data_IF_797416250816
#
_entry.id   IF_797416250816
#
_cell.length_a   1.000
_cell.length_b   1.000
_cell.length_c   1.000
_cell.angle_alpha   90.00
_cell.angle_beta   90.00
_cell.angle_gamma   90.00
#
_symmetry.space_group_name_H-M   'P 1'
#
loop_
_entity.id
_entity.type
_entity.pdbx_description
1 polymer ?
#
# COMPACT_ATOMS: atom_id res chain seq x y z
N UNK A 1 -2.96 -5.60 28.02
CA UNK A 1 -3.79 -4.78 28.67
C UNK A 1 -5.68 -5.21 27.87
N UNK A 2 -5.52 -4.97 26.88
CA UNK A 2 -7.00 -5.73 26.42
C UNK A 2 -7.72 -6.64 26.96
N UNK A 3 -6.54 -7.61 27.16
CA UNK A 3 -7.22 -9.11 27.30
C UNK A 3 -7.29 -9.48 28.96
N UNK A 4 -6.65 -8.95 29.54
CA UNK A 4 -6.29 -8.14 30.73
C UNK A 4 -8.25 -7.64 31.50
N UNK A 5 -8.17 -6.39 31.03
CA UNK A 5 -9.31 -5.55 31.11
C UNK A 5 -10.57 -6.59 30.82
N UNK A 6 -10.35 -7.23 29.04
CA UNK A 6 -11.36 -8.23 28.85
C UNK A 6 -11.98 -9.28 30.23
N UNK A 7 -10.87 -9.85 31.14
CA UNK A 7 -10.92 -10.45 32.10
C UNK A 7 -11.40 -10.28 33.33
N UNK A 8 -11.76 -8.59 33.66
CA UNK A 8 -12.13 -8.22 34.33
C UNK A 8 -11.36 -7.48 35.19
N UNK A 9 -10.04 -7.18 34.90
CA UNK A 9 -9.22 -6.34 35.59
C UNK A 9 -9.00 -5.09 35.25
N UNK A 10 -9.36 -3.75 36.17
CA UNK A 10 -9.43 -2.69 35.86
C UNK A 10 -8.54 -1.93 35.34
N UNK A 11 -7.67 -2.33 34.60
CA UNK A 11 -6.94 -1.70 33.37
C UNK A 11 -6.88 -0.52 31.68
N UNK A 12 -6.53 0.43 32.05
CA UNK A 12 -6.78 1.17 30.83
C UNK A 12 -6.05 0.38 29.45
N UNK A 13 -6.58 0.54 28.58
CA UNK A 13 -5.98 -0.53 27.26
C UNK A 13 -6.16 0.61 26.11
N UNK A 14 -6.86 1.54 25.86
CA UNK A 14 -6.58 2.53 25.10
C UNK A 14 -5.09 3.56 25.23
N UNK A 15 -4.44 3.49 24.28
CA UNK A 15 -2.76 4.11 24.70
C UNK A 15 -2.77 5.10 24.03
N UNK A 16 -3.62 5.69 23.25
CA UNK A 16 -3.65 6.87 22.29
C UNK A 16 -4.53 7.17 21.49
N UNK A 17 -5.31 7.91 21.22
CA UNK A 17 -6.01 8.57 19.84
C UNK A 17 -4.95 9.73 19.23
N UNK A 18 -5.02 9.54 18.15
CA UNK A 18 -4.53 10.47 17.05
C UNK A 18 -5.62 10.98 16.01
N UNK A 19 -5.57 12.36 15.55
CA UNK A 19 -6.83 13.00 14.76
C UNK A 19 -5.70 13.03 13.05
N UNK A 20 -6.51 11.93 12.09
CA UNK A 20 -6.56 11.64 11.30
C UNK A 20 -7.57 12.51 10.48
N UNK A 21 -6.96 13.07 8.59
CA UNK A 21 -7.81 13.73 7.62
C UNK A 21 -7.39 12.92 6.42
N UNK A 22 -9.29 13.17 5.94
CA UNK A 22 -10.31 12.62 7.10
C UNK A 22 -11.12 11.37 6.69
N UNK A 23 -11.66 10.95 7.86
CA UNK A 23 -12.78 9.96 7.14
C UNK A 23 -11.60 8.77 7.01
N UNK A 24 -11.16 8.18 7.96
CA UNK A 24 -10.36 6.63 7.52
C UNK A 24 -10.86 5.77 7.42
N UNK A 25 -10.35 4.82 6.30
CA UNK A 25 -10.89 3.86 5.69
C UNK A 25 -10.16 2.95 6.53
N UNK A 26 -9.07 1.89 5.71
CA UNK A 26 -7.86 0.86 6.32
C UNK A 26 -7.30 1.68 6.88
N UNK A 27 -6.51 0.80 7.48
CA UNK A 27 -5.10 1.23 7.87
C UNK A 27 -3.85 -0.12 7.75
N UNK A 28 -2.44 0.09 7.38
CA UNK A 28 -1.95 -0.69 7.28
C UNK A 28 -0.68 -0.20 7.94
N UNK A 29 0.02 -1.11 9.20
CA UNK A 29 1.61 -1.44 9.26
C UNK A 29 2.43 -2.04 8.27
N UNK A 30 3.81 -1.54 8.56
CA UNK A 30 4.67 -1.98 7.94
C UNK A 30 5.03 -3.58 8.33
N UNK A 31 5.05 -4.82 7.15
CA UNK A 31 4.79 -6.13 7.60
C UNK A 31 3.83 -6.61 8.43
N UNK A 32 2.70 -5.75 8.56
CA UNK A 32 1.82 -6.75 9.94
C UNK A 32 1.18 -7.39 9.54
N UNK A 33 0.84 -7.89 8.15
CA UNK A 33 -0.24 -9.35 7.60
C UNK A 33 0.78 -10.18 7.46
N UNK A 34 1.88 -10.29 8.22
CA UNK A 34 3.01 -11.10 8.30
C UNK A 34 3.59 -11.62 9.62
N UNK A 35 4.35 -12.44 9.69
CA UNK A 35 5.04 -12.52 11.03
C UNK A 35 6.19 -11.63 11.31
N UNK A 36 6.53 -10.86 10.36
CA UNK A 36 7.67 -9.85 10.61
C UNK A 36 7.45 -8.48 10.83
N UNK A 37 5.93 -8.42 11.20
CA UNK A 37 5.67 -7.18 11.82
C UNK A 37 6.74 -6.48 12.22
N UNK A 38 7.05 -5.28 12.23
CA UNK A 38 8.13 -4.01 12.39
C UNK A 38 8.05 -3.21 13.67
N UNK A 39 6.46 -2.64 13.63
CA UNK A 39 6.01 -1.09 14.38
C UNK A 39 6.84 -0.27 14.00
N UNK A 40 7.43 0.08 12.78
CA UNK A 40 7.56 1.23 12.58
C UNK A 40 6.65 2.32 12.06
N UNK A 41 5.81 2.04 10.96
CA UNK A 41 4.70 2.78 10.55
C UNK A 41 3.38 2.19 10.39
N UNK A 42 2.81 3.45 10.28
CA UNK A 42 1.32 2.49 10.15
C UNK A 42 1.03 4.09 9.07
N UNK A 43 0.25 3.58 7.67
CA UNK A 43 -0.66 4.16 7.03
C UNK A 43 -2.12 3.94 6.68
N UNK A 44 -2.51 5.48 7.22
CA UNK A 44 -4.00 5.36 7.46
C UNK A 44 -4.78 6.02 6.01
N UNK A 45 -5.43 5.66 5.43
CA UNK A 45 -5.81 5.20 4.19
C UNK A 45 -7.47 5.93 4.35
N UNK A 46 -7.08 7.27 4.24
CA UNK A 46 -8.44 8.70 4.20
C UNK A 46 -8.74 9.24 3.11
N UNK A 47 -10.80 9.07 3.24
CA UNK A 47 -11.89 9.06 2.34
C UNK A 47 -11.67 10.24 1.36
N UNK A 48 -11.29 11.38 2.51
CA UNK A 48 -12.01 12.97 2.23
C UNK A 48 -10.19 13.47 2.25
N UNK A 49 -9.68 14.26 1.57
CA UNK A 49 -8.59 15.23 1.81
C UNK A 49 -8.98 16.74 1.89
N UNK A 50 -10.26 17.34 1.36
CA UNK A 50 -10.25 18.32 2.05
C UNK A 50 -9.51 19.75 1.58
N UNK A 51 -9.33 20.06 2.50
CA UNK A 51 -7.87 21.44 2.62
C UNK A 51 -6.71 20.86 3.16
N UNK A 52 -6.54 19.66 3.26
CA UNK A 52 -5.22 19.67 2.99
C UNK A 52 -4.17 19.61 1.89
N UNK A 53 -4.85 19.67 0.86
CA UNK A 53 -3.90 19.97 -0.37
C UNK A 53 -4.37 21.41 -1.41
N UNK A 54 -3.59 21.66 -2.12
CA UNK A 54 -4.02 23.21 -3.06
C UNK A 54 -5.55 22.30 -4.29
N UNK A 55 -6.44 23.53 -4.23
CA UNK A 55 -8.04 22.86 -4.62
C UNK A 55 -7.42 22.41 -6.24
N UNK A 56 -8.07 21.37 -6.75
CA UNK A 56 -7.92 21.05 -7.96
C UNK A 56 -8.99 20.75 -8.87
N UNK A 57 -10.25 21.21 -8.40
CA UNK A 57 -11.29 20.76 -8.82
C UNK A 57 -12.64 20.39 -7.96
N UNK A 58 -13.53 20.08 -8.51
CA UNK A 58 -14.24 19.27 -8.01
C UNK A 58 -14.10 17.91 -6.95
N UNK A 59 -13.25 16.76 -7.69
CA UNK A 59 -12.79 16.26 -7.92
C UNK A 59 -11.09 16.11 -7.09
N UNK A 60 -11.27 15.67 -5.27
CA UNK A 60 -10.06 15.93 -4.92
C UNK A 60 -9.70 14.19 -4.83
N UNK A 61 -8.21 14.62 -4.46
CA UNK A 61 -7.11 13.47 -3.98
C UNK A 61 -8.00 12.48 -3.05
N UNK A 62 -7.72 11.29 -2.56
CA UNK A 62 -7.54 11.08 -1.10
C UNK A 62 -6.58 11.36 -0.35
N UNK A 63 -6.33 11.24 0.88
CA UNK A 63 -5.34 11.25 2.00
C UNK A 63 -5.11 10.22 2.33
N UNK A 64 -3.68 9.78 2.00
CA UNK A 64 -3.07 8.71 2.78
C UNK A 64 -1.92 9.30 3.76
N UNK A 65 -2.11 8.84 4.99
CA UNK A 65 -1.31 9.60 5.96
C UNK A 65 -0.61 8.32 6.58
N UNK A 66 0.74 8.85 6.60
CA UNK A 66 2.59 8.10 7.31
C UNK A 66 2.47 8.30 8.92
N UNK A 67 2.28 7.64 9.55
CA UNK A 67 2.36 7.76 11.09
C UNK A 67 3.44 7.10 11.49
N UNK A 68 4.49 7.51 12.30
CA UNK A 68 5.32 7.09 12.72
C UNK A 68 5.19 6.15 14.25
N UNK A 69 5.44 4.67 14.25
CA UNK A 69 4.84 4.35 15.76
C UNK A 69 5.91 3.25 16.19
N UNK A 70 7.29 4.00 15.90
CA UNK A 70 8.54 3.07 16.61
C UNK A 70 8.51 2.97 18.11
N UNK A 71 8.16 4.24 18.62
CA UNK A 71 7.89 5.40 19.81
C UNK A 71 6.59 4.37 20.61
N UNK A 72 6.82 5.32 22.04
CA UNK A 72 5.43 5.14 22.55
C UNK A 72 4.31 6.26 22.24
N UNK A 73 4.59 7.39 21.63
CA UNK A 73 3.91 8.06 20.75
C UNK A 73 3.66 7.73 19.73
N UNK A 74 2.39 7.49 18.67
CA UNK A 74 1.93 8.08 17.15
C UNK A 74 2.68 9.49 16.92
N UNK A 75 3.33 9.55 15.75
CA UNK A 75 3.81 10.98 15.49
C UNK A 75 2.69 10.66 13.89
N UNK A 76 2.34 12.03 13.37
CA UNK A 76 2.12 12.17 11.83
C UNK A 76 3.01 12.47 11.06
N UNK A 77 3.57 12.12 10.45
CA UNK A 77 4.73 12.45 9.64
C UNK A 77 4.86 12.88 7.94
N UNK A 78 3.68 12.63 7.56
CA UNK A 78 3.13 12.82 5.97
C UNK A 78 2.01 12.58 5.38
N UNK A 79 1.28 13.63 4.52
CA UNK A 79 0.49 14.05 3.88
C UNK A 79 0.39 13.36 2.39
N UNK A 80 0.34 12.35 1.66
CA UNK A 80 0.16 11.89 0.33
C UNK A 80 -1.09 11.97 -0.36
N UNK A 81 -1.33 13.00 -1.56
CA UNK A 81 -2.42 12.77 -2.19
C UNK A 81 -2.13 11.59 -3.22
N UNK A 82 -3.36 10.80 -3.37
CA UNK A 82 -3.86 9.68 -3.62
C UNK A 82 -5.11 9.51 -4.74
N UNK A 83 -4.62 9.00 -5.84
CA UNK A 83 -6.07 9.21 -6.85
C UNK A 83 -7.27 7.74 -6.50
N UNK A 84 -8.40 7.83 -6.95
CA UNK A 84 -9.36 7.06 -7.26
C UNK A 84 -9.50 5.97 -6.54
N UNK A 85 -9.58 6.37 -4.53
CA UNK A 85 -9.59 5.90 -3.48
C UNK A 85 -9.01 4.42 -3.19
N UNK A 86 -7.62 4.90 -3.04
CA UNK A 86 -6.99 2.97 -2.37
C UNK A 86 -7.67 2.58 -1.26
N UNK A 87 -8.15 1.54 -1.30
CA UNK A 87 -8.91 1.07 -0.22
C UNK A 87 -7.72 0.33 0.58
N UNK A 88 -7.19 -0.30 0.00
CA UNK A 88 -5.96 -1.28 1.25
C UNK A 88 -4.35 -1.19 0.84
N UNK A 89 -3.67 -1.65 1.07
CA UNK A 89 -2.56 -1.85 1.22
C UNK A 89 -1.30 -2.72 1.70
N UNK A 90 -0.36 -3.04 1.29
CA UNK A 90 0.60 -4.26 2.01
C UNK A 90 1.99 -3.39 1.88
N UNK A 91 2.50 -3.96 3.06
CA UNK A 91 3.89 -2.74 2.84
C UNK A 91 5.18 -3.71 3.42
N UNK A 92 5.88 -3.80 2.16
CA UNK A 92 6.70 -5.07 2.28
C UNK A 92 8.21 -4.56 2.52
N UNK A 93 9.21 -5.58 2.57
CA UNK A 93 10.73 -4.77 2.50
C UNK A 93 11.29 -5.07 1.20
N UNK A 94 11.99 -4.15 0.86
CA UNK A 94 12.72 -4.22 -0.56
C UNK A 94 13.40 -5.63 -0.81
N UNK A 95 14.04 -6.16 0.21
CA UNK A 95 14.99 -7.48 0.34
C UNK A 95 13.38 -9.09 0.07
N UNK A 96 12.48 -8.66 0.26
CA UNK A 96 11.72 -9.79 -0.03
C UNK A 96 11.23 -9.95 -1.61
N UNK A 97 11.48 -8.73 -2.56
CA UNK A 97 11.03 -8.54 -3.65
C UNK A 97 12.51 -8.63 -4.79
N UNK A 98 12.49 -9.44 -5.26
CA UNK A 98 13.38 -9.56 -6.50
C UNK A 98 12.81 -9.32 -8.26
N UNK A 99 13.16 -8.02 -8.74
CA UNK A 99 12.37 -8.27 -9.92
C UNK A 99 13.17 -8.76 -10.77
N UNK A 100 12.52 -8.81 -12.25
CA UNK A 100 13.32 -8.66 -13.63
C UNK A 100 13.30 -7.31 -14.40
N UNK A 101 14.61 -7.61 -14.27
CA UNK A 101 14.67 -6.12 -15.78
C UNK A 101 14.06 -6.16 -17.14
N UNK A 102 14.53 -7.06 -18.04
CA UNK A 102 13.93 -7.30 -19.06
C UNK A 102 13.64 -8.84 -19.09
N UNK A 103 12.76 -8.64 -19.99
CA UNK A 103 11.54 -10.22 -20.21
C UNK A 103 12.10 -11.07 -21.39
N UNK A 104 12.14 -12.11 -20.60
CA UNK A 104 12.42 -13.80 -20.86
C UNK A 104 12.00 -13.54 -22.41
N UNK A 105 12.34 -14.08 -23.72
CA UNK A 105 11.73 -14.01 -25.00
C UNK A 105 10.73 -15.23 -25.23
N UNK A 106 10.86 -16.29 -23.91
CA UNK A 106 9.45 -17.54 -24.15
C UNK A 106 9.09 -17.19 -22.96
N UNK A 107 8.65 -15.67 -22.32
CA UNK A 107 8.21 -15.65 -20.95
C UNK A 107 6.08 -16.30 -21.65
N UNK A 108 5.61 -17.14 -20.75
CA UNK A 108 3.94 -17.39 -20.83
C UNK A 108 3.10 -16.29 -21.29
N UNK A 109 3.22 -15.38 -20.70
CA UNK A 109 2.65 -14.20 -21.12
C UNK A 109 2.25 -13.36 -22.29
N UNK A 110 3.08 -13.69 -23.50
CA UNK A 110 2.53 -13.82 -24.75
C UNK A 110 3.51 -14.82 -25.45
N UNK A 111 2.94 -16.37 -25.02
CA UNK A 111 3.11 -17.38 -25.28
C UNK A 111 1.87 -17.76 -26.52
N UNK A 112 0.66 -17.17 -26.47
CA UNK A 112 -0.14 -16.98 -27.58
C UNK A 112 0.60 -16.22 -28.76
N UNK A 113 0.35 -14.90 -28.63
CA UNK A 113 0.74 -14.35 -29.51
C UNK A 113 2.42 -14.62 -30.44
N UNK A 114 3.32 -15.53 -29.79
CA UNK A 114 4.15 -16.48 -30.11
C UNK A 114 3.57 -17.28 -31.04
N UNK A 115 2.72 -17.97 -30.32
CA UNK A 115 1.89 -19.22 -31.37
C UNK A 115 1.42 -18.70 -32.51
N UNK A 116 0.69 -18.07 -32.67
CA UNK A 116 0.41 -17.30 -33.54
C UNK A 116 1.06 -16.36 -34.71
N UNK A 117 2.49 -16.12 -34.28
CA UNK A 117 3.50 -15.51 -35.56
C UNK A 117 3.95 -17.03 -36.08
N UNK A 118 4.28 -17.50 -35.12
CA UNK A 118 4.88 -19.44 -35.56
C UNK A 118 3.96 -19.90 -37.12
N UNK A 119 2.76 -19.78 -36.56
CA UNK A 119 1.50 -20.38 -37.43
C UNK A 119 1.87 -19.61 -38.82
N UNK A 120 1.93 -18.18 -38.45
CA UNK A 120 1.70 -16.71 -39.55
C UNK A 120 2.85 -16.90 -40.43
N UNK A 121 3.87 -17.81 -39.96
CA UNK A 121 5.76 -17.67 -40.64
C UNK A 121 7.09 -16.90 -40.30
N UNK A 122 6.08 -16.06 -38.66
CA UNK A 122 6.76 -14.70 -38.60
C UNK A 122 7.79 -14.45 -37.47
N UNK A 123 8.99 -14.66 -37.69
CA UNK A 123 10.03 -14.36 -36.66
C UNK A 123 10.38 -12.90 -36.13
N UNK A 124 9.57 -13.37 -34.37
CA UNK A 124 9.62 -12.01 -33.84
C UNK A 124 10.17 -11.18 -33.75
N UNK A 125 11.72 -11.70 -33.40
CA UNK A 125 12.92 -10.97 -33.25
C UNK A 125 13.38 -10.55 -34.36
N UNK A 126 13.35 -10.72 -35.70
CA UNK A 126 13.96 -10.40 -36.89
C UNK A 126 12.93 -9.59 -38.26
N UNK A 127 11.40 -9.52 -38.14
CA UNK A 127 10.53 -9.65 -39.48
C UNK A 127 10.13 -8.24 -39.04
N UNK A 128 10.43 -7.59 -38.46
CA UNK A 128 10.00 -5.97 -38.37
C UNK A 128 10.97 -4.92 -39.46
N UNK A 129 11.63 -5.46 -40.55
CA UNK A 129 11.92 -4.90 -41.51
C UNK A 129 11.31 -4.77 -42.59
#
# INVERSE_FOLDING_TARGET
DAVRHYNGEDVEYIRQKIDVHYQPGHNHATLSESKDADGKYLFSLNKFSKDRYLPVGPLHPENDQMIDISGEEMVLLHDTPTFAEPHDAVIIRRDQIQTKQIWERDDPYFADDRGQAREDGITLETDNE
#
